data_IF_303764797718
#
_entry.id   IF_303764797718
#
_cell.length_a   1.000
_cell.length_b   1.000
_cell.length_c   1.000
_cell.angle_alpha   90.00
_cell.angle_beta   90.00
_cell.angle_gamma   90.00
#
_symmetry.space_group_name_H-M   'P 1'
#
loop_
_entity.id
_entity.type
_entity.pdbx_description
1 polymer ?
#
# COMPACT_ATOMS: atom_id res chain seq x y z
N UNK A 1 9.26 -23.99 -7.07
CA UNK A 1 9.07 -23.65 -6.02
C UNK A 1 7.42 -23.42 -5.94
N UNK A 2 6.57 -23.37 -5.16
CA UNK A 2 5.02 -23.10 -5.28
C UNK A 2 4.81 -21.71 -5.43
N UNK A 3 4.34 -20.73 -6.14
CA UNK A 3 4.06 -19.43 -5.58
C UNK A 3 2.73 -19.15 -4.55
N UNK A 4 2.68 -18.14 -3.71
CA UNK A 4 2.07 -18.35 -2.49
C UNK A 4 0.82 -17.26 -3.07
N UNK A 5 -0.04 -17.69 -2.47
CA UNK A 5 -1.36 -16.70 -2.91
C UNK A 5 -1.33 -16.05 -2.19
N UNK A 6 -1.28 -14.97 -2.73
CA UNK A 6 -1.42 -13.32 -1.88
C UNK A 6 -2.61 -12.80 -1.88
N UNK A 7 -3.98 -12.33 -0.53
CA UNK A 7 -4.58 -11.55 -0.65
C UNK A 7 -4.31 -10.76 0.15
N UNK A 8 -4.21 -9.13 -0.23
CA UNK A 8 -4.35 -7.74 -0.57
C UNK A 8 -5.73 -7.25 -0.25
N UNK A 9 -5.15 -6.75 1.39
CA UNK A 9 -6.78 -5.79 1.64
C UNK A 9 -6.20 -4.31 1.67
N UNK A 10 -7.46 -3.29 0.94
CA UNK A 10 -7.16 -1.92 1.34
C UNK A 10 -8.53 -1.56 1.88
N UNK A 11 -8.33 -0.20 2.55
CA UNK A 11 -9.69 0.26 3.00
C UNK A 11 -9.95 1.51 2.51
N UNK A 12 -11.15 1.53 1.89
CA UNK A 12 -11.81 2.98 1.13
C UNK A 12 -12.89 2.99 1.71
N UNK A 13 -12.92 4.44 2.60
CA UNK A 13 -14.43 4.74 3.16
C UNK A 13 -15.36 4.02 3.59
N UNK A 14 -15.00 3.04 4.56
CA UNK A 14 -15.71 1.96 5.28
C UNK A 14 -15.52 0.55 4.45
N UNK A 15 -15.36 0.74 3.38
CA UNK A 15 -15.87 -1.09 2.28
C UNK A 15 -14.22 -1.23 2.49
N UNK A 16 -14.44 -2.22 1.91
CA UNK A 16 -12.80 -3.28 1.76
C UNK A 16 -12.64 -3.29 0.54
N UNK A 17 -11.72 -3.64 0.27
CA UNK A 17 -11.37 -3.77 -1.51
C UNK A 17 -10.48 -5.06 -1.15
N UNK A 18 -10.48 -6.14 -1.48
CA UNK A 18 -10.21 -7.57 -1.16
C UNK A 18 -9.18 -7.72 -2.75
N UNK A 19 -8.26 -8.40 -3.10
CA UNK A 19 -7.58 -8.83 -4.21
C UNK A 19 -6.52 -9.81 -4.21
N UNK A 20 -7.26 -11.08 -4.82
CA UNK A 20 -6.20 -12.26 -4.68
C UNK A 20 -5.32 -12.58 -5.65
N UNK A 21 -4.00 -12.77 -5.63
CA UNK A 21 -3.18 -13.47 -6.61
C UNK A 21 -2.82 -14.31 -6.43
N UNK A 22 -2.46 -15.54 -7.75
CA UNK A 22 -1.95 -16.76 -7.95
C UNK A 22 -2.11 -17.04 -8.68
N UNK A 23 -1.05 -18.00 -8.92
CA UNK A 23 -0.87 -18.83 -10.28
C UNK A 23 -1.06 -17.93 -11.96
N UNK A 24 -0.15 -16.61 -11.49
CA UNK A 24 -0.86 -15.91 -12.69
C UNK A 24 -2.07 -15.32 -12.58
N UNK A 25 -3.12 -15.55 -11.98
CA UNK A 25 -4.53 -15.10 -11.69
C UNK A 25 -4.87 -14.12 -10.70
N UNK A 26 -5.67 -13.03 -10.77
CA UNK A 26 -6.34 -11.82 -9.80
C UNK A 26 -7.51 -12.33 -9.69
N UNK A 27 -8.20 -12.17 -8.71
CA UNK A 27 -9.36 -11.63 -8.47
C UNK A 27 -9.58 -10.48 -7.64
N UNK A 28 -10.61 -9.92 -7.56
CA UNK A 28 -10.91 -8.56 -6.73
C UNK A 28 -12.13 -8.66 -6.55
N UNK A 29 -13.17 -8.44 -5.10
CA UNK A 29 -14.31 -8.35 -4.38
C UNK A 29 -14.13 -6.67 -3.31
N UNK A 30 -15.65 -6.14 -3.26
CA UNK A 30 -15.32 -5.50 -2.26
C UNK A 30 -16.74 -6.21 -1.08
N UNK A 31 -15.97 -5.96 0.40
CA UNK A 31 -17.03 -6.37 1.14
C UNK A 31 -17.08 -5.22 2.73
N UNK A 32 -18.29 -5.01 3.43
CA UNK A 32 -18.11 -3.82 4.51
C UNK A 32 -17.35 -4.47 5.90
N UNK A 33 -16.48 -4.38 6.02
CA UNK A 33 -15.58 -4.35 7.49
C UNK A 33 -14.63 -5.92 7.17
N UNK A 34 -13.61 -6.17 7.53
CA UNK A 34 -12.77 -6.95 7.53
C UNK A 34 -13.15 -8.20 7.83
N UNK A 35 -13.92 -8.61 8.88
CA UNK A 35 -14.30 -9.98 8.49
C UNK A 35 -15.12 -10.77 7.52
N UNK A 36 -16.05 -9.92 6.76
CA UNK A 36 -16.56 -9.92 5.65
C UNK A 36 -15.37 -9.90 4.87
N UNK A 37 -15.19 -9.15 4.57
CA UNK A 37 -13.27 -9.23 3.67
C UNK A 37 -12.89 -10.34 3.84
N UNK A 38 -12.70 -10.85 5.15
CA UNK A 38 -12.07 -12.57 5.02
C UNK A 38 -12.79 -13.45 4.21
N UNK A 39 -13.91 -13.26 4.62
CA UNK A 39 -15.17 -14.57 4.05
C UNK A 39 -14.94 -14.30 2.87
N UNK A 40 -14.82 -13.27 1.97
CA UNK A 40 -14.76 -12.85 0.85
C UNK A 40 -13.70 -13.38 -0.29
N UNK A 41 -12.17 -13.11 0.66
CA UNK A 41 -11.01 -13.61 0.42
C UNK A 41 -11.04 -14.89 0.63
N UNK A 42 -11.58 -15.92 0.99
CA UNK A 42 -11.88 -17.15 0.87
C UNK A 42 -12.65 -17.68 0.03
N UNK A 43 -13.43 -17.18 -0.78
CA UNK A 43 -14.52 -17.18 -1.61
C UNK A 43 -13.48 -16.86 -3.20
N UNK A 44 -12.69 -16.07 -2.96
CA UNK A 44 -11.83 -15.84 -4.42
C UNK A 44 -11.03 -16.43 -4.05
N UNK A 45 -10.02 -16.85 -3.20
CA UNK A 45 -9.10 -18.14 -3.23
C UNK A 45 -9.98 -19.28 -3.86
N UNK A 46 -10.91 -20.32 -3.56
CA UNK A 46 -11.77 -21.14 -3.87
C UNK A 46 -12.33 -21.25 -4.94
N UNK A 47 -12.38 -20.07 -5.77
CA UNK A 47 -12.33 -19.96 -7.68
C UNK A 47 -11.12 -19.73 -8.06
N UNK A 48 -10.19 -19.32 -7.35
CA UNK A 48 -8.51 -19.24 -8.30
C UNK A 48 -7.79 -20.22 -8.24
N UNK A 49 -8.42 -21.33 -7.15
CA UNK A 49 -7.55 -22.54 -7.29
C UNK A 49 -8.51 -23.71 -6.82
N UNK A 50 -8.84 -23.98 -7.35
CA UNK A 50 -10.45 -25.11 -6.84
C UNK A 50 -9.79 -26.71 -6.74
N UNK A 51 -8.63 -26.60 -7.16
CA UNK A 51 -7.63 -27.96 -7.13
C UNK A 51 -7.31 -28.66 -6.19
N UNK A 52 -6.49 -26.92 -5.48
CA UNK A 52 -5.71 -27.58 -3.87
C UNK A 52 -6.55 -27.59 -2.85
N UNK A 53 -6.13 -28.63 -2.03
CA UNK A 53 -7.02 -28.45 -0.44
C UNK A 53 -6.02 -27.99 0.24
N UNK A 54 -4.86 -28.14 -0.03
CA UNK A 54 -3.68 -27.18 0.87
C UNK A 54 -3.13 -25.95 0.05
N UNK A 55 -3.37 -25.10 0.58
CA UNK A 55 -2.76 -23.58 -0.23
C UNK A 55 -1.99 -22.88 1.19
N UNK A 56 -0.95 -22.21 0.60
CA UNK A 56 -0.08 -21.36 1.45
C UNK A 56 -0.82 -20.15 1.08
N UNK A 57 -1.53 -19.22 1.98
CA UNK A 57 -2.34 -18.09 1.89
C UNK A 57 -1.59 -16.81 2.01
N UNK A 58 -1.00 -15.81 1.89
CA UNK A 58 -0.45 -14.43 3.00
C UNK A 58 -1.71 -14.06 2.95
N UNK A 59 -2.11 -13.46 3.51
CA UNK A 59 -3.02 -12.07 3.57
C UNK A 59 -2.29 -10.62 3.98
N UNK A 60 -1.93 -9.92 3.84
CA UNK A 60 -1.69 -8.55 3.41
C UNK A 60 -3.01 -7.18 3.57
N UNK A 61 -1.98 -6.28 4.72
CA UNK A 61 -3.05 -5.28 4.50
C UNK A 61 -1.98 -3.84 4.48
N UNK A 62 -1.88 -3.09 3.30
CA UNK A 62 -1.24 -1.71 2.63
C UNK A 62 0.18 -2.81 2.41
N UNK A 63 0.55 -3.92 2.22
CA UNK A 63 1.47 -4.99 1.81
C UNK A 63 2.13 -5.32 3.07
N UNK A 64 1.70 -5.37 4.09
CA UNK A 64 1.98 -5.83 5.49
C UNK A 64 1.03 -6.89 5.89
N UNK A 65 1.63 -8.05 6.35
CA UNK A 65 0.84 -8.78 6.98
C UNK A 65 1.09 -8.96 8.39
N UNK A 66 1.43 -8.38 9.11
CA UNK A 66 1.66 -8.26 10.20
C UNK A 66 0.81 -7.29 10.56
N UNK A 67 0.54 -6.29 9.91
CA UNK A 67 -0.54 -5.06 9.92
C UNK A 67 -2.05 -5.62 9.68
N UNK A 68 -2.33 -6.64 8.97
CA UNK A 68 -3.23 -7.47 8.85
C UNK A 68 -4.28 -8.24 9.58
N UNK A 69 -2.67 -9.04 10.51
CA UNK A 69 -2.67 -9.88 11.98
C UNK A 69 -3.52 -8.86 12.62
N UNK A 70 -2.33 -7.69 12.78
CA UNK A 70 -3.19 -6.87 14.40
C UNK A 70 -4.52 -6.25 14.18
N UNK A 71 -4.81 -5.70 12.83
CA UNK A 71 -6.18 -5.36 12.72
C UNK A 71 -7.15 -6.43 12.84
N UNK A 72 -7.22 -7.67 12.46
CA UNK A 72 -7.79 -8.71 12.37
C UNK A 72 -8.49 -8.89 13.92
N UNK A 73 -6.90 -9.36 14.33
CA UNK A 73 -7.23 -10.22 16.35
C UNK A 73 -8.32 -8.53 16.69
N UNK A 74 -7.64 -7.52 16.53
CA UNK A 74 -8.38 -6.38 17.06
C UNK A 74 -10.17 -6.61 16.62
N UNK A 75 -10.29 -6.29 16.04
CA UNK A 75 -11.60 -6.02 15.35
C UNK A 75 -12.49 -7.62 15.79
N UNK A 76 -11.57 -8.70 16.03
CA UNK A 76 -12.21 -9.95 16.40
C UNK A 76 -12.38 -9.84 18.01
N UNK A 77 -11.09 -9.32 18.92
CA UNK A 77 -11.56 -9.21 19.88
C UNK A 77 -12.60 -7.95 20.99
N UNK A 78 -12.38 -6.86 20.04
CA UNK A 78 -13.29 -5.53 20.14
C UNK A 78 -14.72 -5.53 19.45
N UNK A 79 -14.84 -6.45 18.21
CA UNK A 79 -15.94 -6.20 17.73
C UNK A 79 -15.81 -5.32 16.23
N UNK A 80 -16.86 -5.14 15.27
CA UNK A 80 -16.68 -4.13 14.30
C UNK A 80 -16.74 -2.83 14.45
N UNK A 81 -17.08 -2.45 15.61
CA UNK A 81 -16.85 -1.29 15.85
C UNK A 81 -15.37 -0.84 16.10
N UNK A 82 -14.16 -1.72 16.55
CA UNK A 82 -13.10 -1.71 16.76
C UNK A 82 -12.08 -0.96 15.01
N UNK A 83 -12.95 -1.47 14.49
CA UNK A 83 -12.58 -1.03 12.87
C UNK A 83 -12.23 0.31 12.39
N UNK A 84 -13.11 0.72 12.86
CA UNK A 84 -12.93 2.10 12.69
C UNK A 84 -12.55 3.15 13.86
N UNK A 85 -12.07 2.59 14.97
CA UNK A 85 -11.10 3.27 15.51
C UNK A 85 -9.60 2.75 15.65
N UNK A 86 -9.30 1.86 14.65
CA UNK A 86 -7.89 1.40 14.18
C UNK A 86 -8.12 1.77 12.97
N UNK A 87 -7.34 3.20 12.42
CA UNK A 87 -6.63 3.95 11.14
C UNK A 87 -5.24 4.11 12.07
N UNK A 88 -4.31 3.62 11.60
CA UNK A 88 -2.75 3.70 11.76
C UNK A 88 -2.96 4.82 10.93
N UNK A 89 -2.01 6.37 11.06
CA UNK A 89 -1.46 7.41 10.79
C UNK A 89 -0.81 6.76 9.44
N UNK A 90 -1.23 7.44 8.39
CA UNK A 90 -0.49 7.07 7.14
C UNK A 90 1.01 7.66 7.38
N UNK A 91 1.76 7.49 6.78
CA UNK A 91 3.41 7.98 6.33
C UNK A 91 2.80 6.91 4.87
N UNK A 92 2.37 7.62 3.90
CA UNK A 92 3.02 7.03 2.48
C UNK A 92 4.16 8.61 2.14
N UNK A 93 4.85 7.30 1.91
CA UNK A 93 6.25 8.31 1.29
C UNK A 93 6.69 7.19 -0.39
N UNK A 94 5.78 7.24 -1.06
CA UNK A 94 5.92 6.27 -2.07
C UNK A 94 6.65 7.54 -2.89
N UNK A 95 8.04 7.30 -3.28
CA UNK A 95 8.42 7.53 -5.10
C UNK A 95 8.95 8.23 -5.19
N UNK A 96 10.19 8.64 -5.79
CA UNK A 96 10.63 8.90 -6.89
C UNK A 96 12.32 8.27 -7.12
N UNK A 97 12.19 7.58 -8.80
CA UNK A 97 13.53 7.45 -8.81
C UNK A 97 13.82 8.12 -9.56
N UNK A 98 15.20 9.26 -9.45
CA UNK A 98 15.68 9.48 -11.07
C UNK A 98 17.28 9.33 -11.20
N UNK A 99 17.05 8.25 -12.05
CA UNK A 99 18.82 8.05 -12.63
C UNK A 99 18.43 9.35 -13.33
N UNK A 100 19.85 10.10 -13.28
CA UNK A 100 19.91 10.89 -14.04
C UNK A 100 22.21 10.64 -13.96
N UNK A 101 22.40 10.25 -14.54
CA UNK A 101 24.24 10.21 -15.21
C UNK A 101 24.20 11.70 -15.92
N UNK A 102 25.07 12.51 -16.25
CA UNK A 102 24.98 13.35 -16.78
C UNK A 102 26.63 14.02 -16.90
N UNK A 103 27.10 13.68 -17.74
CA UNK A 103 28.94 13.68 -17.52
C UNK A 103 29.05 14.98 -18.75
N UNK A 104 29.02 16.15 -18.58
CA UNK A 104 29.39 17.21 -19.93
C UNK A 104 29.48 18.79 -19.50
N UNK A 105 30.78 19.16 -19.02
CA UNK A 105 31.64 20.19 -19.66
C UNK A 105 30.79 21.33 -20.32
N UNK A 106 30.88 22.56 -19.65
CA UNK A 106 31.23 23.75 -20.34
C UNK A 106 30.58 25.39 -19.42
N UNK A 107 31.36 25.99 -19.03
CA UNK A 107 31.28 27.23 -19.14
C UNK A 107 31.72 28.30 -20.31
N UNK A 108 31.28 29.20 -20.55
CA UNK A 108 30.68 30.83 -19.84
C UNK A 108 30.07 31.65 -21.28
N UNK A 109 29.88 32.60 -20.89
CA UNK A 109 29.47 33.72 -19.82
C UNK A 109 28.26 34.79 -20.56
N UNK A 110 27.77 35.47 -19.32
CA UNK A 110 27.62 37.20 -20.06
C UNK A 110 27.21 38.04 -18.63
N UNK A 111 28.00 38.92 -18.88
CA UNK A 111 28.26 40.24 -17.70
C UNK A 111 26.93 41.02 -17.54
N UNK A 112 26.37 41.54 -16.93
CA UNK A 112 25.51 43.11 -16.31
C UNK A 112 25.28 43.26 -14.85
N UNK A 113 26.50 43.16 -14.08
CA UNK A 113 25.99 44.88 -14.08
C UNK A 113 25.25 45.69 -13.58
N UNK A 114 25.08 45.94 -12.13
CA UNK A 114 23.68 46.74 -11.88
C UNK A 114 23.67 47.06 -9.91
N UNK A 115 24.64 47.48 -9.45
CA UNK A 115 24.98 48.14 -8.62
C UNK A 115 24.30 49.10 -8.53
N UNK A 116 23.29 49.99 -7.42
CA UNK A 116 24.28 50.70 -6.32
C UNK A 116 23.08 50.39 -5.25
N UNK A 117 23.96 51.06 -3.98
CA UNK A 117 23.80 51.61 -2.60
C UNK A 117 22.42 51.41 -1.91
N UNK A 118 22.61 51.23 -0.19
CA UNK A 118 22.04 52.32 0.73
C UNK A 118 22.31 51.38 1.64
N UNK A 119 23.45 51.47 2.86
CA UNK A 119 23.75 52.15 3.62
C UNK A 119 22.79 52.35 5.18
N UNK A 120 23.60 52.12 5.88
CA UNK A 120 23.39 52.48 7.36
C UNK A 120 22.66 51.62 8.12
N UNK A 121 23.76 50.81 9.03
CA UNK A 121 24.60 51.22 10.64
C UNK A 121 23.67 50.45 11.63
N UNK A 122 24.14 49.98 12.82
CA UNK A 122 24.40 50.46 13.88
C UNK A 122 24.98 48.48 14.34
#
# INVERSE_FOLDING_TARGET
MVEPITASYAEEDEEWTITVAGLGRELTARAPGLIAARDRAEQLIDKLVPEQEERAVVHMLNGSAVDFTAKYMQVRIAGPEAEQAAAPAGEHTGSEGTDDADAGDAEPPTTGDGSPQGELSA
#
